data_IF_477877740089
#
_entry.id   IF_477877740089
#
_cell.length_a   1.000
_cell.length_b   1.000
_cell.length_c   1.000
_cell.angle_alpha   90.00
_cell.angle_beta   90.00
_cell.angle_gamma   90.00
#
_symmetry.space_group_name_H-M   'P 1'
#
loop_
_entity.id
_entity.type
_entity.pdbx_description
1 polymer ?
#
# COMPACT_ATOMS: atom_id res chain seq x y z
N UNK A 1 16.57 8.29 12.76
CA UNK A 1 17.64 7.10 11.34
C UNK A 1 16.98 7.66 10.02
N UNK A 2 17.44 8.44 9.33
CA UNK A 2 16.82 8.99 7.90
C UNK A 2 16.55 7.63 7.29
N UNK A 3 15.57 7.96 6.31
CA UNK A 3 15.13 7.02 5.36
C UNK A 3 16.02 7.26 4.44
N UNK A 4 17.03 6.67 4.31
CA UNK A 4 18.28 6.20 3.54
C UNK A 4 18.18 5.36 2.11
N UNK A 5 17.02 5.95 1.08
CA UNK A 5 17.29 4.60 -0.41
C UNK A 5 15.80 4.58 -1.06
N UNK A 6 14.76 5.39 -0.41
CA UNK A 6 13.14 5.10 -1.31
C UNK A 6 12.45 6.48 -0.54
N UNK A 7 11.99 6.82 -1.68
CA UNK A 7 10.85 8.11 -1.31
C UNK A 7 9.52 7.45 -1.30
N UNK A 8 8.81 7.54 -0.08
CA UNK A 8 7.49 7.02 -0.60
C UNK A 8 6.44 6.62 -1.14
N UNK A 9 6.09 5.51 -1.87
CA UNK A 9 5.07 5.62 -2.87
C UNK A 9 3.94 5.93 -2.41
N UNK A 10 3.24 5.67 -1.54
CA UNK A 10 1.70 5.76 -0.97
C UNK A 10 1.75 5.83 0.12
N UNK A 11 0.99 6.95 0.84
CA UNK A 11 0.83 6.93 2.50
C UNK A 11 -0.76 7.24 2.50
N UNK A 12 -1.63 6.61 3.47
CA UNK A 12 -2.40 6.21 3.63
C UNK A 12 -3.06 6.09 4.99
N UNK A 13 -4.24 5.27 5.45
CA UNK A 13 -4.31 5.00 6.97
C UNK A 13 -5.04 3.68 7.05
N UNK A 14 -4.51 2.95 7.88
CA UNK A 14 -5.36 1.61 8.02
C UNK A 14 -6.06 1.67 9.74
N UNK A 15 -6.26 0.96 9.57
CA UNK A 15 -7.12 1.02 11.22
C UNK A 15 -7.07 2.28 12.32
N UNK A 16 -7.36 3.45 11.85
CA UNK A 16 -7.13 4.34 12.66
C UNK A 16 -5.51 5.09 12.50
N UNK A 17 -4.93 4.21 12.06
CA UNK A 17 -3.09 4.23 11.61
C UNK A 17 -2.81 5.05 10.53
N UNK A 18 -1.40 5.65 10.62
CA UNK A 18 -0.86 6.37 9.40
C UNK A 18 -0.09 4.90 8.82
N UNK A 19 -0.47 4.80 7.37
CA UNK A 19 0.42 3.76 6.98
C UNK A 19 1.31 4.34 6.13
N UNK A 20 2.73 4.01 5.64
CA UNK A 20 3.42 4.46 4.44
C UNK A 20 3.46 3.40 3.30
N UNK A 21 3.91 3.25 2.35
CA UNK A 21 4.29 2.59 1.65
C UNK A 21 5.97 2.83 0.58
N UNK A 22 6.73 1.83 1.05
CA UNK A 22 7.97 2.29 -0.16
C UNK A 22 8.05 1.48 -0.78
N UNK A 23 9.06 1.68 -1.78
CA UNK A 23 9.28 0.78 -2.47
C UNK A 23 10.58 0.48 -2.84
N UNK A 24 11.30 -0.49 -2.83
CA UNK A 24 12.89 -0.39 -2.81
C UNK A 24 13.60 -1.65 -3.81
N UNK A 25 14.21 -1.42 -4.60
CA UNK A 25 14.75 -1.91 -5.38
C UNK A 25 16.19 -3.34 -5.01
N UNK A 26 15.93 -4.32 -5.28
CA UNK A 26 16.71 -5.18 -5.05
C UNK A 26 17.35 -5.86 -6.51
N UNK A 27 18.56 -5.75 -6.72
CA UNK A 27 19.01 -6.12 -8.54
C UNK A 27 18.33 -6.60 -9.25
N UNK A 28 17.31 -7.62 -8.40
CA UNK A 28 16.58 -8.78 -9.57
C UNK A 28 15.01 -8.82 -9.19
N UNK A 29 15.18 -8.07 -8.16
CA UNK A 29 13.27 -7.39 -7.49
C UNK A 29 12.84 -6.55 -7.28
N UNK A 30 12.09 -6.18 -6.91
CA UNK A 30 11.14 -5.11 -6.46
C UNK A 30 10.71 -5.48 -5.10
N UNK A 31 10.46 -4.64 -4.37
CA UNK A 31 10.46 -4.62 -2.76
C UNK A 31 9.27 -3.51 -2.33
N UNK A 32 8.14 -4.28 -2.08
CA UNK A 32 7.13 -3.36 -1.25
C UNK A 32 7.64 -3.54 0.30
N UNK A 33 7.29 -2.88 0.87
CA UNK A 33 7.16 -2.60 2.39
C UNK A 33 6.57 -1.67 3.16
N UNK A 34 5.71 -1.97 4.03
CA UNK A 34 4.78 -1.46 4.48
C UNK A 34 5.31 -0.78 5.65
N UNK A 35 4.60 -0.07 5.64
CA UNK A 35 5.81 0.85 7.46
C UNK A 35 4.00 1.44 8.13
N UNK A 36 3.90 0.92 9.19
CA UNK A 36 3.07 1.75 10.47
C UNK A 36 3.76 2.82 11.13
N UNK A 37 3.01 3.68 11.90
CA UNK A 37 3.45 4.85 13.14
C UNK A 37 2.64 4.39 13.83
N UNK A 38 3.40 3.95 14.92
CA UNK A 38 3.28 3.25 16.12
C UNK A 38 3.01 4.42 16.91
N UNK A 39 3.43 5.32 16.96
CA UNK A 39 3.98 6.34 18.19
C UNK A 39 4.31 7.82 17.74
N UNK A 40 3.12 8.68 17.68
CA UNK A 40 2.89 9.62 17.05
C UNK A 40 3.81 10.91 17.37
N UNK A 41 4.00 10.90 19.03
CA UNK A 41 5.13 12.13 20.03
C UNK A 41 6.56 11.61 19.43
N UNK A 42 6.80 10.27 19.02
CA UNK A 42 8.30 9.58 19.06
C UNK A 42 8.26 9.60 17.54
N UNK A 43 7.24 9.81 16.61
CA UNK A 43 7.54 9.67 14.82
C UNK A 43 7.93 7.98 15.24
N UNK A 44 7.60 7.43 15.88
CA UNK A 44 8.65 5.59 15.48
C UNK A 44 7.19 5.18 14.36
N UNK A 45 8.55 5.00 13.19
CA UNK A 45 7.64 3.91 12.10
C UNK A 45 8.58 2.54 12.24
N UNK A 46 7.46 1.63 12.58
CA UNK A 46 7.22 0.04 12.76
C UNK A 46 7.19 -0.34 10.85
N UNK A 47 8.04 -1.55 10.51
CA UNK A 47 8.12 -2.33 9.33
C UNK A 47 7.21 -3.37 9.83
N UNK A 48 5.46 -3.39 9.34
CA UNK A 48 4.87 -3.84 9.35
C UNK A 48 4.65 -5.48 8.33
N UNK A 49 4.99 -5.23 7.26
CA UNK A 49 5.36 -6.15 5.93
C UNK A 49 6.19 -5.61 5.06
N UNK A 50 6.47 -6.95 4.28
CA UNK A 50 7.40 -6.51 3.12
C UNK A 50 7.04 -8.05 2.22
N UNK A 51 6.84 -7.53 1.05
CA UNK A 51 6.09 -8.81 -0.26
C UNK A 51 7.18 -8.42 -1.47
N UNK A 52 7.07 -9.18 -2.06
CA UNK A 52 8.18 -8.77 -3.57
C UNK A 52 7.42 -8.89 -4.31
N UNK A 53 7.10 -8.04 -5.86
CA UNK A 53 6.72 -7.73 -6.75
C UNK A 53 6.45 -9.54 -7.45
N UNK A 54 7.59 -10.47 -6.93
CA UNK A 54 7.58 -11.85 -7.85
C UNK A 54 6.09 -12.29 -6.80
N UNK A 55 6.03 -12.51 -5.23
CA UNK A 55 4.52 -13.00 -4.79
C UNK A 55 3.25 -12.50 -4.82
N UNK A 56 3.49 -11.10 -5.37
CA UNK A 56 2.07 -10.02 -6.14
C UNK A 56 1.84 -10.52 -6.77
N UNK A 57 3.03 -10.87 -8.12
CA UNK A 57 2.70 -10.75 -10.30
C UNK A 57 2.64 -12.24 -10.11
N UNK A 58 3.78 -12.66 -9.64
CA UNK A 58 4.11 -14.21 -10.29
C UNK A 58 5.22 -13.79 -11.10
N UNK A 59 5.77 -15.22 -11.06
CA UNK A 59 7.04 -15.08 -12.23
C UNK A 59 6.84 -14.91 -13.59
N UNK A 60 6.51 -13.84 -14.06
CA UNK A 60 6.41 -12.96 -15.38
C UNK A 60 7.83 -12.51 -15.65
N UNK A 61 8.19 -13.17 -16.72
CA UNK A 61 9.91 -13.01 -17.32
C UNK A 61 9.86 -12.00 -17.43
N UNK A 62 8.86 -10.76 -17.72
CA UNK A 62 9.24 -9.49 -18.16
C UNK A 62 9.21 -8.20 -17.64
N UNK A 63 8.99 -8.36 -15.87
CA UNK A 63 8.58 -7.49 -14.97
C UNK A 63 9.94 -6.70 -14.90
N UNK A 64 10.17 -5.54 -16.19
CA UNK A 64 11.11 -4.48 -15.89
C UNK A 64 10.45 -3.40 -15.24
N UNK A 65 11.02 -2.57 -13.94
CA UNK A 65 10.34 -1.48 -13.59
C UNK A 65 8.60 -1.09 -13.11
N UNK A 66 8.51 -0.84 -12.04
CA UNK A 66 6.80 0.11 -11.85
C UNK A 66 6.05 0.24 -12.73
N UNK A 67 6.14 -1.18 -13.05
CA UNK A 67 4.23 -1.25 -13.82
C UNK A 67 3.25 -1.49 -13.29
N UNK A 68 3.19 -1.12 -11.71
CA UNK A 68 2.00 -1.38 -10.63
C UNK A 68 1.91 0.17 -9.91
N UNK A 69 0.83 0.41 -9.63
CA UNK A 69 0.75 1.66 -9.00
C UNK A 69 -0.15 0.91 -7.32
N UNK A 70 0.12 1.35 -6.10
CA UNK A 70 -0.69 1.39 -5.35
C UNK A 70 -1.98 2.33 -5.45
N UNK A 71 -2.80 1.65 -5.16
CA UNK A 71 -4.33 2.34 -5.31
C UNK A 71 -4.87 2.78 -4.35
N UNK A 72 -4.64 2.30 -3.07
CA UNK A 72 -5.53 2.26 -1.98
C UNK A 72 -5.00 1.48 -0.64
N UNK A 73 -4.92 2.00 0.71
CA UNK A 73 -5.20 1.10 1.59
C UNK A 73 -6.22 0.72 2.06
N UNK A 74 -6.84 -0.38 2.80
CA UNK A 74 -8.47 -0.32 2.85
C UNK A 74 -8.36 0.52 4.52
N UNK A 75 -9.65 0.91 5.07
CA UNK A 75 -9.14 1.46 5.84
C UNK A 75 -9.59 0.87 7.46
N UNK A 76 -10.49 -0.16 7.45
CA UNK A 76 -10.43 -0.84 8.58
C UNK A 76 -10.13 -2.34 8.54
N UNK A 77 -9.32 -2.53 7.44
CA UNK A 77 -8.47 -3.92 7.16
C UNK A 77 -6.94 -4.22 6.95
N UNK A 78 -6.20 -4.85 6.98
CA UNK A 78 -4.79 -4.93 6.33
C UNK A 78 -4.83 -5.43 4.92
N UNK A 79 -5.68 -4.61 4.22
CA UNK A 79 -5.66 -5.11 2.82
C UNK A 79 -5.05 -4.06 2.28
N UNK A 80 -3.99 -4.10 1.05
CA UNK A 80 -3.97 -3.24 0.46
C UNK A 80 -3.88 -3.36 -1.35
N UNK A 81 -4.67 -2.55 -2.28
CA UNK A 81 -5.04 -2.34 -3.57
C UNK A 81 -4.08 -1.79 -4.33
N UNK A 82 -3.80 -2.99 -5.06
CA UNK A 82 -2.40 -2.69 -6.52
C UNK A 82 -3.09 -2.83 -7.34
N UNK A 83 -2.35 -2.07 -8.42
CA UNK A 83 -3.01 -2.02 -9.85
C UNK A 83 -1.90 -2.28 -10.45
N UNK A 84 -1.61 -3.45 -11.57
CA UNK A 84 -1.01 -4.14 -12.13
C UNK A 84 -0.82 -3.71 -13.69
N UNK A 85 -0.54 -2.32 -14.23
CA UNK A 85 -0.60 -1.74 -15.39
C UNK A 85 -1.18 -2.99 -16.33
N UNK A 86 -1.87 -2.69 -17.23
CA UNK A 86 -2.28 -3.41 -18.54
C UNK A 86 -2.64 -4.79 -18.56
N UNK A 87 -3.05 -5.10 -16.86
CA UNK A 87 -3.27 -6.69 -16.56
C UNK A 87 -4.47 -6.57 -15.41
N UNK A 88 -3.98 -6.43 -14.26
CA UNK A 88 -5.17 -6.99 -13.56
C UNK A 88 -5.15 -5.65 -11.83
N UNK A 89 -6.15 -5.61 -11.23
CA UNK A 89 -6.32 -5.18 -10.01
C UNK A 89 -6.30 -6.21 -9.11
N UNK A 90 -5.18 -6.46 -8.18
CA UNK A 90 -5.03 -7.58 -7.12
C UNK A 90 -5.31 -6.74 -5.35
N UNK A 91 -5.64 -7.62 -4.45
CA UNK A 91 -5.94 -6.97 -3.15
C UNK A 91 -4.94 -7.92 -2.39
N UNK A 92 -3.87 -7.57 -1.74
CA UNK A 92 -2.82 -8.09 -0.41
C UNK A 92 -3.64 -8.24 0.30
N UNK A 93 -3.69 -9.27 0.97
CA UNK A 93 -4.24 -9.32 2.32
C UNK A 93 -2.85 -9.23 3.88
N UNK A 94 -2.50 -8.38 4.41
CA UNK A 94 -0.98 -8.59 5.34
C UNK A 94 -1.22 -9.23 6.23
N UNK A 95 -2.16 -9.90 6.64
CA UNK A 95 -2.56 -10.58 8.06
C UNK A 95 -2.55 -12.29 7.38
N UNK A 96 -3.05 -12.52 6.11
CA UNK A 96 -2.66 -14.14 5.89
C UNK A 96 -1.51 -14.06 4.52
N UNK A 97 -1.21 -12.91 4.39
CA UNK A 97 0.33 -12.96 3.42
C UNK A 97 -0.89 -13.49 1.86
N UNK A 98 -1.94 -13.36 1.76
CA UNK A 98 -2.76 -13.83 0.52
C UNK A 98 -2.63 -12.65 -0.51
N UNK A 99 -2.49 -12.57 -1.79
CA UNK A 99 -2.79 -11.79 -2.73
C UNK A 99 -4.16 -12.68 -3.48
N UNK A 100 -5.17 -11.65 -3.87
CA UNK A 100 -6.45 -12.28 -4.69
C UNK A 100 -6.12 -11.19 -5.73
N UNK A 101 -7.12 -11.57 -6.85
CA UNK A 101 -7.48 -10.84 -7.97
C UNK A 101 -8.61 -10.05 -7.86
N UNK A 102 -8.89 -8.71 -7.69
CA UNK A 102 -10.27 -8.07 -8.06
C UNK A 102 -10.89 -7.77 -8.73
N UNK A 103 -10.10 -7.75 -9.97
CA UNK A 103 -10.50 -8.03 -11.50
C UNK A 103 -9.28 -7.67 -12.29
N UNK A 104 -9.71 -8.46 -13.58
CA UNK A 104 -8.90 -8.60 -14.86
C UNK A 104 -9.48 -7.34 -15.30
N UNK A 105 -8.64 -6.37 -16.20
CA UNK A 105 -9.23 -5.32 -16.58
C UNK A 105 -8.86 -5.29 -18.21
N UNK A 106 -9.80 -5.32 -18.96
CA UNK A 106 -9.64 -5.11 -20.69
C UNK A 106 -9.30 -3.78 -20.82
N UNK A 107 -8.15 -3.39 -21.55
CA UNK A 107 -7.57 -1.86 -22.16
C UNK A 107 -8.61 -0.93 -22.05
N UNK A 108 -8.12 0.20 -20.97
CA UNK A 108 -8.75 1.55 -20.90
C UNK A 108 -9.09 2.64 -20.14
N UNK A 109 -9.00 1.85 -18.74
CA UNK A 109 -9.45 2.61 -17.71
C UNK A 109 -8.38 3.32 -16.88
N UNK A 110 -8.31 4.43 -16.37
CA UNK A 110 -7.67 5.18 -15.33
C UNK A 110 -8.25 4.65 -14.05
N UNK A 111 -7.23 3.72 -13.42
CA UNK A 111 -7.93 3.78 -11.87
C UNK A 111 -7.79 4.78 -10.79
N UNK A 112 -8.94 5.65 -10.69
CA UNK A 112 -8.85 6.53 -9.73
C UNK A 112 -8.70 5.98 -8.11
N UNK A 113 -7.88 6.46 -7.58
CA UNK A 113 -7.49 6.13 -6.06
C UNK A 113 -9.10 6.33 -5.30
N UNK A 114 -9.09 5.15 -4.39
CA UNK A 114 -10.73 5.18 -3.66
C UNK A 114 -10.16 6.22 -2.54
N UNK A 115 -10.67 7.45 -2.59
CA UNK A 115 -11.13 8.88 -1.40
C UNK A 115 -11.74 7.80 -0.42
N UNK A 116 -11.30 7.55 1.10
CA UNK A 116 -12.69 7.05 1.92
C UNK A 116 -13.28 8.47 2.04
N UNK A 117 -14.44 7.98 2.36
CA UNK A 117 -15.54 9.29 2.75
C UNK A 117 -14.96 8.81 4.42
N UNK A 118 -14.49 10.60 4.76
CA UNK A 118 -13.74 10.79 6.44
C UNK A 118 -15.46 11.13 6.78
N UNK A 119 -15.80 10.40 7.38
CA UNK A 119 -17.08 10.95 8.52
C UNK A 119 -16.62 12.09 8.97
N UNK A 120 -17.54 13.19 9.53
CA UNK A 120 -16.80 14.25 10.50
C UNK A 120 -16.32 13.14 11.80
N UNK A 121 -15.05 13.92 12.58
CA UNK A 121 -14.57 13.44 13.93
C UNK A 121 -15.45 14.26 14.80
N UNK A 122 -16.21 13.74 16.45
CA UNK A 122 -16.73 14.49 16.50
C UNK A 122 -15.20 15.16 17.68
N UNK A 123 -14.78 16.17 16.87
CA UNK A 123 -13.37 16.67 17.62
C UNK A 123 -13.99 17.24 18.61
N UNK A 124 -13.70 17.14 20.08
CA UNK A 124 -13.10 17.57 21.09
C UNK A 124 -14.56 19.01 21.88
N UNK A 125 -15.41 17.91 21.95
CA UNK A 125 -16.10 18.91 23.92
C UNK A 125 -15.54 18.83 24.52
N UNK A 126 -14.75 20.08 24.33
CA UNK A 126 -14.16 21.27 25.29
C UNK A 126 -15.35 22.24 25.52
N UNK A 127 -16.11 21.85 25.94
CA UNK A 127 -17.18 22.72 27.13
C UNK A 127 -16.32 23.37 28.14
N UNK A 128 -16.65 24.44 28.45
CA UNK A 128 -16.00 25.24 29.63
C UNK A 128 -16.73 25.21 31.26
#
# INVERSE_FOLDING_TARGET
MGILGSEPAFVGQSQGRLCCISEHRDHNSTQITIWVLEDYEKEEWVMKDRVSSFQLFGSVKWLFHFDYIVVAIHPDRNLIFIYHRGQKLISYNMDNKEVHTVSALVEGYEWTPYVPYLSESPVLSKKH
#
